data_IF_524682831527
#
_entry.id   IF_524682831527
#
_cell.length_a   1.000
_cell.length_b   1.000
_cell.length_c   1.000
_cell.angle_alpha   90.00
_cell.angle_beta   90.00
_cell.angle_gamma   90.00
#
_symmetry.space_group_name_H-M   'P 1'
#
loop_
_entity.id
_entity.type
_entity.pdbx_description
1 polymer ?
#
# COMPACT_ATOMS: atom_id res chain seq x y z
N UNK A 1 -8.78 12.74 4.91
CA UNK A 1 -10.04 12.88 5.00
C UNK A 1 -10.92 11.71 5.36
N UNK A 2 -10.58 10.56 5.71
CA UNK A 2 -11.29 9.85 6.10
C UNK A 2 -10.67 9.20 7.66
N UNK A 3 -9.77 9.59 7.78
CA UNK A 3 -9.28 8.70 9.31
C UNK A 3 -9.81 10.36 9.81
N UNK A 4 -9.63 11.45 9.63
CA UNK A 4 -10.32 12.77 10.53
C UNK A 4 -12.23 12.71 10.51
N UNK A 5 -12.55 11.99 9.51
CA UNK A 5 -14.09 11.87 9.49
C UNK A 5 -14.55 11.16 10.44
N UNK A 6 -13.88 9.94 10.56
CA UNK A 6 -14.07 8.32 11.17
C UNK A 6 -13.05 8.42 12.51
N UNK A 7 -12.71 9.54 13.20
CA UNK A 7 -12.00 9.35 13.94
C UNK A 7 -11.24 7.71 14.41
N UNK A 8 -10.99 7.04 13.42
CA UNK A 8 -10.58 5.84 13.29
C UNK A 8 -9.24 5.67 12.12
N UNK A 9 -7.97 4.99 12.50
CA UNK A 9 -7.07 5.02 11.39
C UNK A 9 -7.79 3.37 10.88
N UNK A 10 -7.65 3.02 9.77
CA UNK A 10 -8.04 1.74 9.06
C UNK A 10 -7.17 0.50 9.44
N UNK A 11 -8.31 -0.74 9.99
CA UNK A 11 -7.87 -2.13 10.21
C UNK A 11 -7.58 -3.03 9.21
N UNK A 12 -6.77 -3.94 9.55
CA UNK A 12 -6.52 -5.09 8.49
C UNK A 12 -7.66 -6.09 8.29
N UNK A 13 -8.47 -6.01 8.80
CA UNK A 13 -10.21 -6.51 8.38
C UNK A 13 -10.87 -5.84 7.89
N UNK A 14 -10.69 -4.19 8.20
CA UNK A 14 -11.37 -3.30 7.08
C UNK A 14 -10.28 -2.53 6.02
N UNK A 15 -9.87 -3.51 5.45
CA UNK A 15 -8.88 -2.42 4.45
C UNK A 15 -9.76 -1.68 3.02
N UNK A 16 -10.60 -0.65 3.34
CA UNK A 16 -11.43 0.17 2.73
C UNK A 16 -9.98 0.90 2.02
N UNK A 17 -9.28 1.34 1.96
CA UNK A 17 -7.48 1.48 1.34
C UNK A 17 -7.35 0.71 0.04
N UNK A 18 -8.50 -0.62 0.22
CA UNK A 18 -7.67 -1.51 -0.72
C UNK A 18 -9.08 -1.88 -1.43
N UNK A 19 -9.94 -1.85 -1.27
CA UNK A 19 -11.56 -1.97 -1.92
C UNK A 19 -11.62 -0.30 -2.70
N UNK A 20 -11.62 0.54 -2.49
CA UNK A 20 -11.62 1.95 -2.75
C UNK A 20 -10.96 2.93 -2.82
N UNK A 21 -9.76 2.72 -2.84
CA UNK A 21 -8.54 3.28 -3.43
C UNK A 21 -7.41 2.47 -4.48
N UNK A 22 -7.64 1.10 -4.67
CA UNK A 22 -6.83 0.26 -5.29
C UNK A 22 -7.90 -0.78 -6.28
N UNK A 23 -8.65 -1.36 -5.65
CA UNK A 23 -9.22 -2.39 -6.34
C UNK A 23 -10.19 -1.79 -7.74
N UNK A 24 -10.96 -0.94 -6.89
CA UNK A 24 -12.39 -0.01 -7.29
C UNK A 24 -11.41 0.68 -9.00
N UNK A 25 -10.80 1.30 -8.50
CA UNK A 25 -10.49 2.54 -9.67
C UNK A 25 -9.22 0.98 -11.05
N UNK A 26 -9.02 0.52 -10.28
CA UNK A 26 -7.96 -0.53 -11.55
C UNK A 26 -9.69 -1.32 -12.39
N UNK A 27 -10.43 -1.83 -11.59
CA UNK A 27 -11.39 -2.60 -12.38
C UNK A 27 -12.31 -1.73 -13.22
N UNK A 28 -12.09 -0.01 -12.84
CA UNK A 28 -12.89 0.69 -13.40
C UNK A 28 -12.32 1.02 -14.92
N UNK A 29 -11.06 1.19 -14.69
CA UNK A 29 -10.45 1.37 -15.20
C UNK A 29 -10.41 0.53 -16.64
N UNK A 30 -10.42 -0.53 -16.21
CA UNK A 30 -10.00 -1.91 -16.90
C UNK A 30 -11.66 -1.82 -18.02
N UNK A 31 -12.77 -2.06 -17.27
CA UNK A 31 -14.09 -1.79 -17.80
C UNK A 31 -13.99 -1.00 -18.85
N UNK A 32 -13.49 0.47 -18.67
CA UNK A 32 -13.00 1.48 -19.72
C UNK A 32 -12.62 1.19 -21.39
N UNK A 33 -11.50 0.64 -20.75
CA UNK A 33 -10.72 -0.29 -22.19
C UNK A 33 -11.52 -1.28 -22.52
N UNK A 34 -12.15 -2.27 -22.08
CA UNK A 34 -12.60 -3.19 -22.80
C UNK A 34 -13.93 -2.69 -23.53
N UNK A 35 -14.65 -1.30 -22.91
CA UNK A 35 -15.45 -0.72 -23.90
C UNK A 35 -15.10 0.11 -25.15
N UNK A 36 -13.58 0.39 -25.04
CA UNK A 36 -13.07 1.08 -25.91
C UNK A 36 -12.73 0.04 -27.13
N UNK A 37 -12.09 -1.25 -26.65
CA UNK A 37 -11.75 -2.11 -27.51
C UNK A 37 -12.94 -2.39 -28.32
N UNK A 38 -14.50 -2.72 -27.72
CA UNK A 38 -15.63 -3.18 -27.97
C UNK A 38 -16.14 -2.22 -29.11
N UNK A 39 -15.66 -1.11 -28.85
CA UNK A 39 -16.22 0.27 -29.77
C UNK A 39 -15.41 0.35 -31.17
N UNK A 40 -14.13 -0.09 -30.84
CA UNK A 40 -13.06 -0.05 -31.79
C UNK A 40 -13.21 -1.51 -32.50
N UNK A 41 -13.94 -2.51 -32.47
CA UNK A 41 -14.20 -3.36 -32.97
C UNK A 41 -13.32 -4.62 -32.97
N UNK A 42 -12.75 -4.62 -32.15
CA UNK A 42 -11.31 -5.35 -31.71
C UNK A 42 -11.98 -6.87 -30.96
N UNK A 43 -11.65 -7.96 -32.17
CA UNK A 43 -12.07 -9.66 -31.82
C UNK A 43 -11.64 -9.92 -30.21
N UNK A 44 -12.24 -10.49 -29.62
CA UNK A 44 -11.94 -11.20 -28.23
C UNK A 44 -11.89 -9.58 -27.00
N UNK A 45 -12.82 -8.69 -27.72
CA UNK A 45 -12.71 -7.37 -26.93
C UNK A 45 -12.84 -7.40 -25.38
N UNK A 46 -13.59 -8.90 -25.26
CA UNK A 46 -13.76 -8.77 -23.67
C UNK A 46 -12.75 -9.74 -22.71
N UNK A 47 -11.80 -10.76 -23.40
CA UNK A 47 -11.30 -11.38 -22.37
C UNK A 47 -10.02 -10.35 -22.40
N UNK A 48 -9.69 -10.77 -20.38
CA UNK A 48 -8.94 -9.73 -19.89
C UNK A 48 -8.26 -10.76 -18.91
N UNK A 49 -6.97 -10.54 -18.82
CA UNK A 49 -5.58 -11.20 -17.87
C UNK A 49 -4.81 -10.40 -17.10
N UNK A 50 -5.43 -9.55 -15.87
CA UNK A 50 -5.07 -9.53 -14.53
C UNK A 50 -4.13 -9.79 -13.88
N UNK A 51 -2.95 -9.43 -14.25
CA UNK A 51 -1.74 -10.06 -13.67
C UNK A 51 -1.39 -9.31 -12.55
N UNK A 52 -0.77 -9.66 -11.57
CA UNK A 52 -1.19 -9.05 -10.23
C UNK A 52 0.41 -9.94 -9.18
N UNK A 53 1.58 -9.09 -9.53
CA UNK A 53 2.90 -9.65 -8.47
C UNK A 53 2.95 -10.24 -7.23
N UNK A 54 2.01 -10.78 -7.09
CA UNK A 54 1.46 -11.26 -5.21
C UNK A 54 2.89 -12.58 -5.20
N UNK A 55 3.20 -12.84 -4.56
CA UNK A 55 4.10 -13.86 -4.14
C UNK A 55 3.80 -14.88 -2.48
N UNK A 56 4.21 -16.65 -2.67
CA UNK A 56 4.12 -17.14 -2.23
C UNK A 56 4.59 -17.03 -1.03
N UNK A 57 5.93 -17.05 -1.13
CA UNK A 57 6.63 -16.24 0.29
C UNK A 57 6.44 -15.16 1.43
N UNK A 58 5.64 -14.21 0.72
CA UNK A 58 4.69 -13.00 1.36
C UNK A 58 4.45 -13.34 2.34
N UNK A 59 3.55 -14.55 2.50
CA UNK A 59 2.74 -15.13 3.77
C UNK A 59 1.58 -16.44 3.44
N UNK A 60 1.76 -16.86 4.86
CA UNK A 60 0.70 -18.17 4.63
C UNK A 60 -0.25 -17.88 4.04
N UNK A 61 -0.96 -16.42 3.80
CA UNK A 61 -2.15 -16.32 2.97
C UNK A 61 -2.21 -16.52 1.59
N UNK A 62 -0.71 -15.87 1.44
CA UNK A 62 -0.07 -15.29 -0.54
C UNK A 62 0.13 -16.80 -0.69
N UNK A 63 0.60 -17.97 0.06
CA UNK A 63 0.88 -19.23 -0.62
C UNK A 63 -0.10 -20.02 -0.75
N UNK A 64 -1.81 -19.76 0.14
CA UNK A 64 -2.89 -20.67 -0.69
C UNK A 64 -3.41 -19.86 -2.16
N UNK A 65 -2.89 -19.10 -2.66
CA UNK A 65 -4.00 -18.31 -3.84
C UNK A 65 -3.20 -19.30 -4.93
N UNK A 66 -4.49 -19.25 -5.71
CA UNK A 66 -4.38 -19.98 -7.10
C UNK A 66 -3.21 -19.06 -7.83
N UNK A 67 -2.88 -19.43 -8.53
CA UNK A 67 -2.05 -18.63 -9.83
C UNK A 67 -2.66 -18.13 -11.04
N UNK A 68 -3.47 -18.85 -11.63
CA UNK A 68 -4.42 -18.47 -12.50
C UNK A 68 -5.99 -18.99 -12.40
N UNK A 69 -6.91 -17.63 -11.42
CA UNK A 69 -8.05 -18.20 -11.90
C UNK A 69 -9.18 -17.26 -12.40
N UNK A 70 -10.71 -17.92 -12.81
CA UNK A 70 -11.30 -16.82 -13.47
C UNK A 70 -11.91 -15.84 -12.39
N UNK A 71 -12.26 -14.65 -12.35
CA UNK A 71 -12.76 -13.52 -11.63
C UNK A 71 -14.50 -13.63 -12.15
N UNK A 72 -15.21 -14.23 -11.65
CA UNK A 72 -16.37 -14.75 -11.04
C UNK A 72 -17.15 -13.07 -11.25
N UNK A 73 -16.84 -12.22 -10.42
CA UNK A 73 -16.88 -10.99 -10.21
C UNK A 73 -16.74 -9.72 -11.05
N UNK A 74 -16.37 -10.10 -12.25
CA UNK A 74 -15.72 -9.16 -13.06
C UNK A 74 -16.13 -9.48 -15.01
N UNK A 75 -16.17 -11.49 -14.33
CA UNK A 75 -16.35 -11.78 -15.65
C UNK A 75 -18.18 -11.74 -16.19
N UNK A 76 -18.38 -10.69 -16.35
CA UNK A 76 -19.73 -9.71 -16.50
C UNK A 76 -20.06 -9.21 -18.19
N UNK A 77 -21.56 -9.37 -18.49
CA UNK A 77 -21.33 -8.43 -19.43
C UNK A 77 -20.69 -8.45 -20.91
N UNK A 78 -20.24 -9.94 -21.61
CA UNK A 78 -19.47 -10.53 -22.50
C UNK A 78 -17.81 -10.52 -21.90
N UNK A 79 -17.36 -10.21 -20.68
CA UNK A 79 -15.85 -9.92 -20.70
C UNK A 79 -15.77 -11.42 -19.79
N UNK A 80 -14.85 -11.59 -20.38
CA UNK A 80 -13.74 -13.04 -19.66
C UNK A 80 -13.10 -12.65 -18.72
N UNK A 81 -12.76 -12.76 -17.38
CA UNK A 81 -11.45 -12.12 -16.64
C UNK A 81 -10.82 -13.09 -15.85
N UNK A 82 -9.66 -12.94 -15.96
CA UNK A 82 -8.72 -13.96 -15.21
C UNK A 82 -8.06 -13.49 -14.65
N UNK A 83 -7.80 -13.58 -12.63
CA UNK A 83 -6.43 -12.87 -12.34
C UNK A 83 -5.28 -13.91 -12.85
N UNK A 84 -3.97 -13.38 -12.87
CA UNK A 84 -3.04 -13.83 -13.12
C UNK A 84 -1.74 -13.72 -11.84
N UNK A 85 -0.96 -14.73 -11.16
CA UNK A 85 0.51 -14.27 -10.15
C UNK A 85 1.21 -15.02 -10.86
N UNK A 86 1.87 -14.79 -11.95
CA UNK A 86 2.94 -14.83 -12.51
C UNK A 86 4.27 -15.38 -11.82
N UNK A 87 4.62 -14.74 -10.91
CA UNK A 87 5.81 -14.75 -10.30
C UNK A 87 5.28 -15.46 -8.58
N UNK A 88 4.68 -16.43 -8.58
CA UNK A 88 3.82 -16.97 -7.71
C UNK A 88 4.79 -17.94 -6.81
N UNK A 89 5.49 -18.37 -7.38
CA UNK A 89 6.67 -19.64 -6.56
C UNK A 89 7.96 -18.34 -6.44
N UNK A 90 8.06 -17.57 -7.30
CA UNK A 90 9.60 -16.67 -6.58
C UNK A 90 9.63 -16.37 -5.65
N UNK A 91 10.99 -16.61 -4.80
CA UNK A 91 11.74 -16.12 -3.87
C UNK A 91 11.76 -14.65 -4.19
N UNK A 92 12.08 -13.86 -3.01
CA UNK A 92 12.53 -12.13 -3.13
C UNK A 92 13.91 -12.00 -4.10
N UNK A 93 15.08 -13.22 -3.76
CA UNK A 93 16.08 -13.03 -4.59
C UNK A 93 16.14 -13.10 -5.68
N UNK A 94 14.87 -14.50 -6.35
CA UNK A 94 14.89 -14.17 -7.26
C UNK A 94 14.49 -13.24 -8.36
N UNK A 95 12.99 -12.47 -7.63
CA UNK A 95 12.75 -11.12 -8.04
C UNK A 95 13.66 -9.98 -8.13
N UNK A 96 14.54 -10.11 -7.44
CA UNK A 96 15.42 -8.62 -7.64
C UNK A 96 16.57 -9.31 -8.71
N UNK A 97 17.02 -10.90 -8.54
CA UNK A 97 17.95 -10.95 -9.92
C UNK A 97 16.88 -11.11 -11.52
N UNK A 98 16.30 -10.71 -11.58
CA UNK A 98 15.33 -10.74 -12.50
C UNK A 98 15.33 -9.18 -13.03
N UNK A 99 15.09 -8.31 -11.97
CA UNK A 99 15.38 -6.92 -12.05
C UNK A 99 16.77 -6.41 -12.41
N UNK A 100 17.93 -6.98 -12.01
CA UNK A 100 19.68 -6.92 -12.15
C UNK A 100 20.05 -7.10 -13.45
N UNK A 101 18.86 -8.72 -13.92
CA UNK A 101 19.10 -9.24 -14.74
C UNK A 101 18.69 -8.48 -16.21
N UNK A 102 17.71 -7.72 -15.97
CA UNK A 102 16.69 -6.48 -17.26
C UNK A 102 17.56 -5.07 -16.84
N UNK A 103 18.93 -5.13 -16.46
CA UNK A 103 19.09 -4.05 -16.21
C UNK A 103 18.50 -2.67 -15.13
N UNK A 104 17.10 -2.93 -15.03
CA UNK A 104 16.78 -1.86 -14.44
C UNK A 104 17.40 -2.02 -12.78
N UNK A 105 16.94 -1.03 -11.77
CA UNK A 105 17.25 -0.76 -10.43
C UNK A 105 15.50 -0.72 -9.81
N UNK A 106 15.88 -1.54 -8.58
CA UNK A 106 14.22 -1.82 -7.80
C UNK A 106 14.57 -0.21 -7.42
N UNK A 107 12.96 0.15 -6.80
CA UNK A 107 13.01 1.14 -6.03
C UNK A 107 13.95 1.99 -4.76
N UNK A 108 14.41 3.09 -4.78
CA UNK A 108 15.05 3.68 -3.97
C UNK A 108 14.91 3.28 -2.47
N UNK A 109 13.95 3.48 -2.04
CA UNK A 109 12.95 3.34 -0.86
C UNK A 109 13.98 1.93 -0.37
N UNK A 110 14.08 0.87 -0.80
CA UNK A 110 14.27 -0.74 -0.56
C UNK A 110 15.78 -0.24 0.18
N UNK A 111 16.88 1.13 -0.48
CA UNK A 111 18.33 1.04 -0.18
C UNK A 111 17.79 2.04 1.01
N UNK A 112 17.27 2.71 1.50
CA UNK A 112 16.60 3.75 2.45
C UNK A 112 16.38 2.49 3.75
N UNK A 113 16.56 1.51 3.36
CA UNK A 113 16.20 0.35 4.61
C UNK A 113 14.68 -0.15 4.70
N UNK A 114 13.85 0.16 3.75
CA UNK A 114 12.22 -0.20 3.99
C UNK A 114 12.23 -1.27 3.54
N UNK A 115 11.44 -2.32 3.61
CA UNK A 115 10.84 -3.94 3.16
C UNK A 115 10.21 -3.43 2.25
N UNK A 116 9.08 -2.66 2.38
CA UNK A 116 7.55 -3.07 1.69
C UNK A 116 7.70 -1.43 0.69
N UNK A 117 7.36 -1.48 -0.18
CA UNK A 117 6.80 0.53 -1.38
C UNK A 117 5.36 0.26 -0.77
N UNK A 118 4.77 1.14 0.35
CA UNK A 118 3.06 1.03 0.20
C UNK A 118 3.67 2.83 0.65
N UNK A 119 2.05 2.96 1.73
CA UNK A 119 2.05 4.02 2.13
C UNK A 119 2.96 4.22 3.27
N UNK A 120 3.57 5.64 3.40
CA UNK A 120 4.93 6.09 4.35
C UNK A 120 4.42 5.21 5.83
N UNK A 121 3.45 5.53 6.17
CA UNK A 121 3.01 4.69 7.28
C UNK A 121 1.61 4.31 7.06
N UNK A 122 1.85 3.08 7.37
CA UNK A 122 0.79 2.12 6.99
C UNK A 122 0.27 1.22 7.68
N UNK A 123 -0.58 0.69 8.41
CA UNK A 123 -1.16 -0.32 9.47
C UNK A 123 -0.89 -1.40 9.19
N UNK A 124 0.06 -1.93 8.05
CA UNK A 124 0.57 -3.20 7.77
C UNK A 124 2.47 -3.49 7.63
N UNK A 125 2.78 -2.05 8.18
CA UNK A 125 3.88 -2.12 8.27
C UNK A 125 4.42 -2.41 9.33
N UNK A 126 6.00 -3.51 9.41
CA UNK A 126 6.69 -4.07 9.84
C UNK A 126 7.11 -2.65 11.22
N UNK A 127 7.38 -2.69 12.60
CA UNK A 127 8.08 -1.57 13.21
C UNK A 127 9.32 -1.25 12.86
N UNK A 128 10.21 -1.78 12.09
CA UNK A 128 11.39 -1.56 11.56
C UNK A 128 10.75 -0.61 10.01
N UNK A 129 10.22 -0.68 9.15
CA UNK A 129 9.59 -0.20 8.32
C UNK A 129 8.90 1.45 9.24
N UNK A 130 8.20 1.64 10.38
CA UNK A 130 7.77 2.73 10.63
C UNK A 130 8.75 3.47 11.49
N UNK A 131 10.05 2.71 11.65
CA UNK A 131 11.17 3.54 11.96
C UNK A 131 11.65 4.02 11.55
N UNK A 132 11.85 3.47 10.35
CA UNK A 132 12.78 3.92 9.28
C UNK A 132 12.02 4.63 8.47
N UNK A 133 10.83 5.11 8.56
CA UNK A 133 9.80 5.95 7.48
C UNK A 133 10.40 7.49 8.66
N UNK A 134 9.90 6.73 10.21
CA UNK A 134 9.65 8.35 11.40
C UNK A 134 11.62 9.10 10.86
N UNK A 135 12.44 8.35 11.41
CA UNK A 135 13.54 8.39 10.84
C UNK A 135 13.32 9.55 9.33
N UNK A 136 13.31 9.06 8.24
CA UNK A 136 12.68 9.90 6.97
C UNK A 136 12.15 10.74 6.73
N UNK A 137 10.77 11.28 7.57
CA UNK A 137 10.53 12.31 8.00
C UNK A 137 10.76 13.41 8.67
N UNK A 138 12.09 13.17 9.92
CA UNK A 138 12.48 14.25 10.80
C UNK A 138 14.03 14.47 9.34
N UNK A 139 14.70 13.69 9.14
CA UNK A 139 16.13 13.91 8.60
C UNK A 139 16.10 14.43 7.15
N UNK A 140 14.95 13.89 6.25
CA UNK A 140 14.93 14.05 5.00
C UNK A 140 13.28 14.35 4.36
N UNK A 141 12.63 15.10 4.68
CA UNK A 141 10.91 15.50 4.88
C UNK A 141 10.88 15.54 3.06
N UNK A 142 11.82 15.98 2.23
CA UNK A 142 12.11 15.79 1.09
C UNK A 142 11.61 15.00 0.09
N UNK A 143 11.72 13.84 0.68
CA UNK A 143 11.51 12.39 0.03
C UNK A 143 10.25 12.04 -0.08
N UNK A 144 9.11 13.03 1.20
CA UNK A 144 7.62 12.94 1.90
C UNK A 144 7.17 13.50 0.52
N UNK A 145 6.00 13.02 -0.07
CA UNK A 145 4.97 13.66 -0.65
C UNK A 145 3.93 14.42 0.53
N UNK A 146 4.28 14.08 1.69
CA UNK A 146 3.76 14.54 2.63
C UNK A 146 4.67 15.32 3.95
N UNK A 147 5.39 15.96 4.24
CA UNK A 147 6.62 16.43 5.19
C UNK A 147 5.97 16.30 6.55
N UNK A 148 4.86 16.52 6.55
CA UNK A 148 3.95 16.72 8.01
C UNK A 148 3.48 15.43 7.93
N UNK A 149 3.46 14.09 7.39
CA UNK A 149 2.69 13.24 7.94
C UNK A 149 2.41 12.88 8.90
N UNK A 150 3.97 12.73 9.28
CA UNK A 150 4.64 12.06 10.49
C UNK A 150 3.76 12.39 11.96
N UNK A 151 3.68 14.14 11.75
CA UNK A 151 3.44 15.19 12.45
C UNK A 151 1.87 14.79 12.84
N UNK A 152 1.15 14.76 11.52
CA UNK A 152 -0.34 14.76 11.38
C UNK A 152 -0.95 13.46 11.84
N UNK A 153 0.10 12.62 11.79
CA UNK A 153 -0.77 10.79 12.50
C UNK A 153 -0.39 10.96 13.77
N UNK A 154 0.40 11.53 14.25
CA UNK A 154 1.04 11.40 15.84
C UNK A 154 -0.04 12.54 16.81
N UNK A 155 -0.42 13.66 16.01
CA UNK A 155 -1.59 14.16 16.13
C UNK A 155 -2.77 14.07 16.41
N UNK A 156 -3.20 13.28 15.67
CA UNK A 156 -4.47 12.54 15.55
C UNK A 156 -4.25 11.02 16.36
N UNK A 157 -3.74 10.52 16.62
CA UNK A 157 -2.95 9.54 17.90
C UNK A 157 -3.52 10.14 19.17
N UNK A 158 -3.10 11.60 19.25
CA UNK A 158 -3.15 11.88 20.65
C UNK A 158 -4.72 12.70 20.97
N UNK A 159 -5.23 12.88 20.17
CA UNK A 159 -6.75 13.71 19.78
C UNK A 159 -7.79 12.81 19.87
N UNK A 160 -7.23 11.63 19.46
CA UNK A 160 -8.20 10.48 19.02
C UNK A 160 -8.08 9.41 20.71
N UNK A 161 -7.23 8.96 20.87
CA UNK A 161 -6.85 8.13 21.54
C UNK A 161 -6.75 6.59 20.79
N UNK A 162 -7.09 6.94 19.89
CA UNK A 162 -6.39 5.39 18.61
C UNK A 162 -5.61 6.10 18.27
N UNK A 163 -5.05 4.42 18.13
CA UNK A 163 -3.66 4.35 17.81
C UNK A 163 -3.34 3.25 16.31
N UNK A 164 -2.99 3.94 15.24
CA UNK A 164 -2.80 3.65 14.13
C UNK A 164 -2.18 1.82 14.08
N UNK A 165 -1.25 1.30 14.94
CA UNK A 165 -1.14 -0.18 14.53
C UNK A 165 -2.21 -0.74 15.54
N UNK A 166 -2.84 -1.98 14.64
CA UNK A 166 -3.81 -2.52 15.93
C UNK A 166 -2.86 -2.85 17.32
N UNK A 167 -3.89 -2.62 18.39
CA UNK A 167 -3.01 -3.44 19.47
C UNK A 167 -2.35 -5.25 19.49
N UNK A 168 -1.80 -5.32 19.95
CA UNK A 168 -0.85 -6.95 20.31
C UNK A 168 -1.08 -7.27 21.31
N UNK A 169 -1.78 -8.29 21.48
CA UNK A 169 -2.20 -8.85 23.16
C UNK A 169 -2.91 -7.60 23.87
N UNK A 170 -3.62 -6.97 23.62
CA UNK A 170 -4.45 -5.47 24.21
C UNK A 170 -3.44 -4.37 24.29
N UNK A 171 -2.13 -4.38 24.40
CA UNK A 171 -1.38 -2.94 24.44
C UNK A 171 -1.06 -2.71 23.50
N UNK A 172 -2.17 -1.34 23.37
CA UNK A 172 -1.91 0.33 22.72
C UNK A 172 -0.46 0.88 22.46
N UNK A 173 -0.08 0.49 20.95
CA UNK A 173 1.57 1.80 21.14
C UNK A 173 1.21 2.72 20.34
N UNK A 174 1.38 4.20 20.92
CA UNK A 174 1.40 5.31 19.94
C UNK A 174 2.54 5.01 18.30
N UNK A 175 2.62 6.16 17.44
CA UNK A 175 3.93 5.67 16.81
C UNK A 175 4.73 6.46 17.48
N UNK A 176 5.14 7.62 18.66
CA UNK A 176 6.42 8.24 19.32
C UNK A 176 6.69 7.00 20.09
N UNK A 177 5.65 5.83 20.27
CA UNK A 177 6.68 4.56 21.44
C UNK A 177 7.24 3.83 20.72
N UNK A 178 5.98 3.49 19.13
CA UNK A 178 6.92 2.20 18.25
C UNK A 178 8.17 2.66 17.73
N UNK A 179 8.19 4.44 17.36
CA UNK A 179 9.10 4.34 16.51
C UNK A 179 10.57 5.16 17.43
N UNK A 180 9.89 5.05 18.44
CA UNK A 180 11.11 6.49 19.36
C UNK A 180 11.27 7.70 18.70
N UNK A 181 10.74 8.42 17.47
CA UNK A 181 10.73 9.52 17.28
C UNK A 181 9.95 10.63 17.85
N UNK A 182 10.03 11.88 18.37
CA UNK A 182 9.18 12.70 19.04
C UNK A 182 8.61 13.76 17.75
N UNK A 183 7.13 13.44 17.54
CA UNK A 183 6.81 14.65 17.07
C UNK A 183 6.87 15.92 17.35
N UNK A 184 8.01 16.96 17.37
CA UNK A 184 8.27 18.17 18.01
C UNK A 184 6.83 18.71 17.76
N UNK A 185 6.06 19.55 18.50
CA UNK A 185 5.63 20.76 17.56
C UNK A 185 6.43 21.64 16.70
N UNK A 186 5.66 21.61 15.98
CA UNK A 186 6.23 22.58 15.10
C UNK A 186 6.40 23.98 15.59
N UNK A 187 7.63 24.55 15.45
CA UNK A 187 7.99 26.24 15.91
C UNK A 187 6.78 26.75 15.21
N UNK A 188 5.68 27.23 15.84
CA UNK A 188 4.84 28.32 15.74
C UNK A 188 5.35 29.15 14.89
N UNK A 189 4.96 29.43 13.62
CA UNK A 189 5.15 30.61 12.92
C UNK A 189 4.76 31.69 14.05
N UNK A 190 5.53 31.97 15.21
CA UNK A 190 5.77 33.20 15.72
C UNK A 190 6.54 34.40 15.00
N UNK A 191 5.66 35.43 14.51
CA UNK A 191 6.16 36.81 14.84
C UNK A 191 7.13 36.99 14.46
N UNK A 192 6.93 37.44 12.89
CA UNK A 192 7.59 38.05 12.16
C UNK A 192 7.24 39.62 12.71
N UNK A 193 7.90 40.17 13.72
CA UNK A 193 7.38 41.46 14.59
C UNK A 193 8.33 42.47 13.20
#
# INVERSE_FOLDING_TARGET
>A
QMIAERGMFPSPQQRQCTSDLKRGPIERTIRHITRERKAAGVRDWGLVVNCMGMRAEESSSRAKLETFKLNNGNSKAGREWYDWLPIHDWTTEQVFDVIKAAGQRPHRVYELGMSRFSCVFCIMASEADLKTAARLATEQPELLNDPDLYRKYVGLEKSTGQVMLMPKNGVRRGLEEITGVRAERGVSASQCC
#
